data_IF_221819760136
#
_entry.id   IF_221819760136
#
_cell.length_a   1.000
_cell.length_b   1.000
_cell.length_c   1.000
_cell.angle_alpha   90.00
_cell.angle_beta   90.00
_cell.angle_gamma   90.00
#
_symmetry.space_group_name_H-M   'P 1'
#
loop_
_entity.id
_entity.type
_entity.pdbx_description
1 polymer ?
#
# COMPACT_ATOMS: atom_id res chain seq x y z
N UNK A 1 18.20 -2.75 -4.58
CA UNK A 1 17.72 -3.54 -3.85
C UNK A 1 18.30 -4.29 -3.08
N UNK A 2 17.95 -4.96 -1.92
CA UNK A 2 18.63 -5.61 -1.37
C UNK A 2 18.90 -7.13 -1.85
N UNK A 3 19.77 -7.94 -1.18
CA UNK A 3 19.25 -9.30 -1.76
C UNK A 3 18.34 -10.37 -1.57
N UNK A 4 17.81 -10.51 -2.61
CA UNK A 4 16.80 -11.74 -2.89
C UNK A 4 15.35 -10.67 -2.35
N UNK A 5 15.09 -9.55 -2.30
CA UNK A 5 14.29 -8.58 -2.52
C UNK A 5 13.40 -8.62 -3.92
N UNK A 6 12.36 -8.57 -3.81
CA UNK A 6 11.52 -8.52 -4.63
C UNK A 6 11.32 -7.15 -5.66
N UNK A 7 11.29 -6.62 -6.62
CA UNK A 7 10.81 -5.39 -7.21
C UNK A 7 9.62 -4.63 -6.44
N UNK A 8 8.37 -5.12 -5.76
CA UNK A 8 7.50 -4.78 -5.64
C UNK A 8 7.59 -4.49 -3.72
N UNK A 9 9.03 -5.23 -3.50
CA UNK A 9 8.93 -5.13 -1.73
C UNK A 9 10.04 -4.16 -1.70
N UNK A 10 11.04 -3.83 -2.79
CA UNK A 10 11.78 -2.83 -2.34
C UNK A 10 11.00 -1.28 -3.11
N UNK A 11 9.95 -1.44 -3.63
CA UNK A 11 9.38 -0.26 -3.59
C UNK A 11 8.50 0.28 -2.92
N UNK A 12 7.78 -0.39 -2.00
CA UNK A 12 7.12 -1.24 -1.12
C UNK A 12 7.82 -0.03 0.47
N UNK A 13 9.08 -0.42 0.42
CA UNK A 13 10.35 -0.32 1.72
C UNK A 13 10.40 1.34 1.10
N UNK A 14 10.64 1.97 0.28
CA UNK A 14 10.99 3.05 -0.59
C UNK A 14 9.94 3.82 -0.26
N UNK A 15 8.75 3.57 -0.56
CA UNK A 15 7.62 4.50 0.43
C UNK A 15 7.11 4.54 1.55
N UNK A 16 7.34 3.50 1.94
CA UNK A 16 7.11 3.64 3.92
C UNK A 16 8.68 4.57 3.86
N UNK A 17 9.83 4.15 3.82
CA UNK A 17 10.97 5.78 3.74
C UNK A 17 10.27 6.84 4.10
N UNK A 18 9.33 7.26 2.89
CA UNK A 18 9.26 8.36 2.06
C UNK A 18 8.20 9.04 3.17
N UNK A 19 7.18 8.27 3.12
CA UNK A 19 6.37 8.28 4.57
C UNK A 19 6.56 8.73 5.67
N UNK A 20 7.79 7.54 6.29
CA UNK A 20 8.35 8.05 7.36
C UNK A 20 8.74 9.70 7.43
N UNK A 21 9.49 10.58 6.28
CA UNK A 21 10.09 11.23 6.22
C UNK A 21 8.89 12.66 6.37
N UNK A 22 7.73 11.73 6.00
CA UNK A 22 6.58 13.25 5.70
C UNK A 22 6.06 12.82 7.65
N UNK A 23 6.56 11.92 8.27
CA UNK A 23 5.58 12.18 9.91
C UNK A 23 4.81 10.97 10.17
N UNK A 24 5.13 10.16 9.06
CA UNK A 24 3.50 8.77 9.78
C UNK A 24 4.72 7.77 10.35
N UNK A 25 4.20 7.52 11.34
CA UNK A 25 5.23 6.86 12.41
C UNK A 25 4.52 5.38 12.62
N UNK A 26 3.61 5.07 11.82
CA UNK A 26 2.43 3.51 12.15
C UNK A 26 2.32 3.33 10.98
N UNK A 27 2.47 1.86 10.72
CA UNK A 27 2.24 1.12 9.29
C UNK A 27 1.91 0.17 10.08
N UNK A 28 0.40 -0.62 9.46
CA UNK A 28 -0.09 -1.87 9.71
C UNK A 28 0.12 -2.87 8.97
N UNK A 29 1.11 -4.14 8.50
CA UNK A 29 0.78 -5.14 7.87
C UNK A 29 -0.14 -6.73 8.04
N UNK A 30 -0.98 -5.73 6.95
CA UNK A 30 -2.39 -6.67 6.62
C UNK A 30 -2.42 -7.06 5.14
N UNK A 31 -1.29 -7.41 4.59
CA UNK A 31 -1.19 -8.74 3.31
C UNK A 31 -0.28 -9.94 4.16
N UNK A 32 -1.35 -11.23 3.38
CA UNK A 32 -1.08 -12.02 3.72
C UNK A 32 0.00 -13.07 3.29
N UNK A 33 0.44 -14.12 3.85
CA UNK A 33 1.52 -14.61 3.25
C UNK A 33 1.89 -14.69 1.87
N UNK A 34 0.90 -15.39 0.57
CA UNK A 34 0.39 -14.80 -0.62
C UNK A 34 0.79 -13.40 -1.30
N UNK A 35 1.27 -12.26 -0.14
CA UNK A 35 1.33 -11.13 -0.46
C UNK A 35 -0.47 -10.45 -1.04
N UNK A 36 -1.29 -10.67 -0.56
CA UNK A 36 -2.49 -10.54 -1.15
C UNK A 36 -3.02 -9.21 -0.23
N UNK A 37 -3.68 -8.50 0.18
CA UNK A 37 -4.24 -7.37 0.29
C UNK A 37 -3.33 -5.90 0.14
N UNK A 38 -3.67 -5.02 1.31
CA UNK A 38 -3.41 -3.56 0.85
C UNK A 38 -1.53 -3.46 1.19
N UNK A 39 -1.34 -2.91 0.34
CA UNK A 39 0.32 -2.74 0.38
C UNK A 39 0.54 -2.05 1.21
N UNK A 40 0.28 -0.86 1.54
CA UNK A 40 0.92 -0.18 2.58
C UNK A 40 -0.53 0.37 3.57
N UNK A 41 -0.62 0.37 4.86
CA UNK A 41 -1.14 1.35 5.53
C UNK A 41 -0.69 2.38 6.79
N UNK A 42 -0.58 3.30 6.32
CA UNK A 42 0.53 4.12 7.41
C UNK A 42 -0.52 5.29 8.02
N UNK A 43 -0.33 5.27 9.43
CA UNK A 43 -0.77 6.43 10.44
C UNK A 43 0.22 7.33 11.13
N UNK A 44 0.11 8.65 11.00
CA UNK A 44 0.49 9.76 11.50
C UNK A 44 -0.24 9.64 13.08
N UNK A 45 0.04 9.00 13.99
CA UNK A 45 -0.26 8.89 15.18
C UNK A 45 -0.58 10.44 16.29
N UNK A 46 -0.19 10.95 15.41
CA UNK A 46 -0.14 12.55 16.60
C UNK A 46 -1.32 13.43 16.03
N UNK A 47 -2.01 13.18 14.37
CA UNK A 47 -2.82 13.86 14.00
C UNK A 47 -3.82 13.05 13.71
N UNK A 48 -3.62 11.48 13.23
CA UNK A 48 -4.44 10.06 13.15
C UNK A 48 -4.84 10.53 12.18
N UNK A 49 -4.02 11.34 10.84
CA UNK A 49 -4.15 11.19 9.66
C UNK A 49 -3.57 9.60 9.34
N UNK A 50 -4.78 9.04 8.37
CA UNK A 50 -4.38 7.47 7.99
C UNK A 50 -4.07 7.74 6.37
N UNK A 51 -3.44 6.91 5.48
CA UNK A 51 -3.04 6.99 3.91
C UNK A 51 -3.20 5.65 4.06
N UNK A 52 -3.86 4.88 2.71
CA UNK A 52 -4.02 3.27 2.29
C UNK A 52 -3.36 3.40 1.31
N UNK A 53 -2.62 2.73 0.99
CA UNK A 53 -1.60 2.96 -0.58
C UNK A 53 -1.33 1.73 -1.04
N UNK A 54 -1.46 1.87 -1.89
CA UNK A 54 -1.47 0.96 -3.51
C UNK A 54 0.02 1.15 -4.14
N UNK A 55 1.41 0.62 -4.00
CA UNK A 55 2.57 0.61 -4.80
C UNK A 55 2.59 -0.25 -5.93
N UNK A 56 2.94 0.36 -6.87
CA UNK A 56 3.37 -0.37 -8.50
C UNK A 56 4.40 0.18 -9.00
N UNK A 57 5.70 -0.78 -8.92
CA UNK A 57 6.89 -0.64 -9.40
C UNK A 57 7.36 -1.21 -10.83
N UNK A 58 8.12 -0.13 -11.12
CA UNK A 58 8.28 -0.72 -12.79
C UNK A 58 9.98 -0.36 -13.16
N UNK A 59 10.64 -1.22 -13.81
CA UNK A 59 12.20 -1.35 -14.24
C UNK A 59 11.93 -1.00 -15.58
N UNK A 60 10.77 -1.16 -16.46
CA UNK A 60 10.72 -0.24 -17.78
C UNK A 60 10.69 0.94 -17.76
N UNK A 61 11.28 1.39 -18.53
CA UNK A 61 11.83 3.00 -18.88
C UNK A 61 10.68 3.12 -20.00
N UNK A 62 10.21 2.31 -21.25
CA UNK A 62 9.27 2.24 -21.97
C UNK A 62 7.71 2.88 -21.36
N UNK A 63 7.55 1.81 -20.48
CA UNK A 63 6.41 1.52 -19.81
C UNK A 63 5.95 3.11 -18.46
N UNK A 64 7.76 3.37 -18.25
CA UNK A 64 6.91 4.81 -17.00
C UNK A 64 6.90 5.93 -18.10
N UNK A 65 8.09 6.24 -19.10
CA UNK A 65 8.01 7.24 -20.05
C UNK A 65 6.87 7.16 -20.86
N UNK A 66 6.13 6.45 -20.83
CA UNK A 66 4.54 6.51 -21.08
C UNK A 66 3.49 6.94 -20.68
N UNK A 67 3.75 6.45 -19.37
CA UNK A 67 2.71 6.52 -18.58
C UNK A 67 1.85 5.65 -18.14
N UNK A 68 2.79 4.32 -18.54
CA UNK A 68 2.07 3.05 -18.82
C UNK A 68 1.69 2.24 -17.06
N UNK A 69 2.82 2.56 -16.14
CA UNK A 69 2.93 2.43 -14.92
C UNK A 69 1.32 2.45 -14.16
N UNK A 70 0.73 3.62 -14.86
CA UNK A 70 -0.59 4.02 -14.43
C UNK A 70 -1.70 2.88 -14.76
N UNK A 71 -1.14 2.49 -16.42
CA UNK A 71 -2.38 1.50 -16.28
C UNK A 71 -1.69 0.22 -16.66
N UNK A 72 -1.11 -0.02 -15.34
CA UNK A 72 -0.82 -1.68 -15.28
C UNK A 72 -1.83 -2.71 -14.76
N UNK A 73 -2.04 -3.31 -15.31
CA UNK A 73 -3.16 -4.65 -14.81
C UNK A 73 -3.64 -4.26 -13.95
N UNK A 74 -4.59 -3.55 -13.13
CA UNK A 74 -5.47 -4.10 -12.19
C UNK A 74 -6.93 -4.91 -11.64
N UNK A 75 -6.85 -5.26 -10.27
CA UNK A 75 -7.70 -6.15 -10.36
C UNK A 75 -8.99 -5.70 -10.31
N UNK A 76 -9.92 -6.53 -11.00
CA UNK A 76 -11.27 -5.82 -10.68
C UNK A 76 -11.46 -4.94 -9.31
N UNK A 77 -11.49 -5.11 -8.43
CA UNK A 77 -11.67 -4.00 -7.23
C UNK A 77 -11.06 -2.93 -7.17
N UNK A 78 -9.64 -3.17 -7.58
CA UNK A 78 -8.51 -1.70 -7.74
C UNK A 78 -9.13 -1.21 -8.60
N UNK A 79 -9.66 -1.42 -10.08
CA UNK A 79 -10.18 -0.66 -11.25
C UNK A 79 -11.58 -0.18 -10.57
N UNK A 80 -12.17 -0.59 -9.93
CA UNK A 80 -13.77 0.46 -8.96
C UNK A 80 -13.30 1.55 -8.24
N UNK A 81 -11.86 1.56 -8.18
CA UNK A 81 -11.32 2.64 -7.04
C UNK A 81 -10.65 1.74 -5.92
N UNK A 82 -9.34 3.02 -5.42
CA UNK A 82 -9.01 1.93 -4.11
C UNK A 82 -9.53 1.82 -2.90
N UNK A 83 -10.31 2.78 -2.71
CA UNK A 83 -11.36 3.00 -1.64
C UNK A 83 -12.15 1.39 -1.37
N UNK A 84 -13.17 0.76 -2.73
CA UNK A 84 -13.36 -0.28 -2.55
C UNK A 84 -12.66 -1.79 -2.37
N UNK A 85 -11.48 -1.59 -3.28
CA UNK A 85 -10.38 -2.79 -3.32
C UNK A 85 -9.91 -2.85 -1.75
N UNK A 86 -9.74 -1.74 -1.33
CA UNK A 86 -8.75 -1.55 0.06
C UNK A 86 -9.58 -2.21 1.16
N UNK A 87 -10.88 -1.49 1.11
CA UNK A 87 -11.99 -1.78 2.28
C UNK A 87 -12.54 -3.27 2.31
N UNK A 88 -12.40 -4.22 0.89
CA UNK A 88 -12.40 -5.20 0.80
C UNK A 88 -11.39 -6.42 1.20
N UNK A 89 -10.12 -6.03 0.88
CA UNK A 89 -9.38 -6.67 1.65
C UNK A 89 -9.15 -6.49 3.32
N UNK A 90 -8.92 -5.37 3.99
CA UNK A 90 -8.94 -4.96 4.57
C UNK A 90 -9.99 -5.98 5.92
N UNK A 91 -11.69 -5.92 5.28
CA UNK A 91 -12.38 -6.80 5.76
C UNK A 91 -12.30 -8.28 5.73
N UNK A 92 -11.61 -8.98 5.00
CA UNK A 92 -11.76 -9.76 4.53
C UNK A 92 -10.08 -10.55 5.91
N UNK A 93 -8.72 -9.85 5.92
CA UNK A 93 -8.43 -10.11 7.03
C UNK A 93 -8.31 -9.58 8.07
N UNK A 94 -9.56 -9.09 8.19
CA UNK A 94 -9.99 -8.95 9.57
C UNK A 94 -10.98 -9.99 10.05
N UNK A 95 -11.23 -10.06 9.16
CA UNK A 95 -12.53 -11.47 9.30
C UNK A 95 -11.83 -12.90 9.57
N UNK A 96 -10.51 -13.06 9.12
CA UNK A 96 -10.00 -14.41 8.94
C UNK A 96 -10.28 -14.85 7.60
N UNK A 97 -10.79 -14.54 6.61
CA UNK A 97 -11.04 -15.15 5.23
C UNK A 97 -10.03 -15.72 4.78
N UNK A 98 -9.99 -17.00 4.11
CA UNK A 98 -9.48 -17.72 3.21
C UNK A 98 -8.04 -17.53 3.39
N UNK A 99 -7.25 -16.12 2.68
CA UNK A 99 -6.24 -16.29 2.78
C UNK A 99 -5.26 -15.27 3.95
N UNK A 100 -6.22 -15.41 5.47
CA UNK A 100 -6.03 -14.77 6.07
C UNK A 100 -5.99 -15.80 7.27
N UNK A 101 -6.37 -17.08 7.15
CA UNK A 101 -7.46 -18.38 7.97
C UNK A 101 -6.62 -18.21 9.18
N UNK A 102 -5.45 -18.10 8.64
CA UNK A 102 -3.91 -19.12 9.60
C UNK A 102 -2.86 -17.99 10.10
N UNK A 103 -3.28 -16.77 10.09
CA UNK A 103 -2.65 -15.47 10.15
C UNK A 103 -2.95 -14.75 11.46
N UNK A 104 -3.36 -15.04 12.49
CA UNK A 104 -3.53 -14.34 13.74
C UNK A 104 -3.29 -13.07 13.95
N UNK A 105 -1.86 -13.12 13.88
CA UNK A 105 -1.00 -11.91 13.67
C UNK A 105 -1.53 -10.70 12.69
N UNK A 106 -1.57 -10.71 11.24
CA UNK A 106 -2.54 -10.15 10.51
C UNK A 106 -3.79 -9.63 10.45
N UNK A 107 -4.57 -10.80 11.12
CA UNK A 107 -5.67 -10.89 11.16
C UNK A 107 -6.07 -9.39 12.87
N UNK A 108 -5.24 -9.13 13.51
CA UNK A 108 -4.88 -8.44 14.54
C UNK A 108 -4.52 -6.85 14.03
N UNK A 109 -3.63 -6.90 12.91
CA UNK A 109 -3.17 -5.79 12.53
C UNK A 109 -4.40 -4.90 11.55
N UNK A 110 -4.93 -6.22 10.83
CA UNK A 110 -6.41 -5.39 10.10
C UNK A 110 -7.48 -4.94 11.03
N UNK A 111 -7.58 -5.64 12.11
CA UNK A 111 -8.39 -4.85 13.21
C UNK A 111 -7.84 -3.80 13.93
N UNK A 112 -7.19 -3.34 13.62
CA UNK A 112 -5.87 -2.11 14.32
C UNK A 112 -6.31 -1.21 13.21
N UNK A 113 -6.05 -1.73 12.18
CA UNK A 113 -5.86 -0.92 11.17
C UNK A 113 -6.92 -0.52 10.68
N UNK A 114 -8.34 -1.30 10.84
CA UNK A 114 -9.65 -0.74 10.31
C UNK A 114 -10.13 0.26 11.40
N UNK A 115 -9.89 -0.04 13.02
CA UNK A 115 -10.25 1.12 14.20
C UNK A 115 -9.41 2.61 13.17
N UNK A 116 -8.25 2.37 13.12
CA UNK A 116 -7.35 3.60 12.88
C UNK A 116 -8.39 4.93 11.59
N UNK A 117 -8.02 3.75 10.86
CA UNK A 117 -9.25 4.33 9.18
C UNK A 117 -10.47 4.67 9.60
N UNK A 118 -11.52 4.27 10.34
CA UNK A 118 -12.83 4.81 11.01
C UNK A 118 -12.91 5.74 11.73
N UNK A 119 -11.73 6.30 12.84
CA UNK A 119 -10.72 6.93 13.42
C UNK A 119 -10.95 8.80 12.43
N UNK A 120 -10.02 7.86 11.20
CA UNK A 120 -9.55 8.66 10.53
C UNK A 120 -10.69 9.67 9.15
N UNK A 121 -11.37 8.22 9.07
CA UNK A 121 -12.51 9.06 8.32
C UNK A 121 -13.42 9.46 9.01
N UNK A 122 -14.02 9.74 10.19
CA UNK A 122 -14.80 10.31 10.87
C UNK A 122 -14.08 12.08 10.92
N UNK A 123 -12.57 11.99 10.79
CA UNK A 123 -12.02 12.94 11.07
C UNK A 123 -11.52 14.12 9.75
N UNK A 124 -12.15 13.34 8.70
CA UNK A 124 -11.50 13.55 7.36
C UNK A 124 -10.26 13.82 6.85
N UNK A 125 -9.39 13.00 7.69
CA UNK A 125 -8.15 12.55 7.41
C UNK A 125 -7.36 11.02 7.09
N UNK A 126 -8.73 10.42 5.90
CA UNK A 126 -8.59 9.31 5.65
C UNK A 126 -7.84 9.84 4.30
N UNK A 127 -7.09 9.23 3.19
CA UNK A 127 -6.59 9.32 1.86
C UNK A 127 -6.47 8.16 1.43
N UNK A 128 -7.11 7.68 0.25
CA UNK A 128 -6.60 6.30 -0.18
C UNK A 128 -5.47 6.74 -1.84
N UNK A 129 -4.37 6.74 -1.88
CA UNK A 129 -2.82 6.82 -2.87
C UNK A 129 -2.57 5.65 -3.61
N UNK A 130 -2.30 5.92 -4.80
CA UNK A 130 -1.55 4.92 -5.48
C UNK A 130 -0.09 5.72 -5.59
N UNK A 131 0.75 5.38 -5.34
CA UNK A 131 2.46 5.23 -6.07
C UNK A 131 3.00 4.73 -7.05
N UNK A 132 3.53 4.89 -8.04
CA UNK A 132 4.02 4.53 -9.17
C UNK A 132 5.71 4.97 -8.97
N UNK A 133 6.13 3.79 -9.27
CA UNK A 133 7.66 3.54 -8.89
C UNK A 133 8.90 3.26 -9.92
N UNK A 134 9.42 3.97 -10.42
CA UNK A 134 10.18 3.77 -11.49
C UNK A 134 11.72 3.38 -10.87
N UNK A 135 11.64 2.44 -11.30
CA UNK A 135 13.61 1.90 -10.60
C UNK A 135 14.49 1.48 -11.73
N UNK A 136 15.26 2.12 -12.00
CA UNK A 136 16.60 1.93 -13.49
C UNK A 136 17.05 0.87 -13.73
N UNK A 137 17.82 0.34 -14.39
CA UNK A 137 19.15 -0.38 -14.62
C UNK A 137 20.33 0.18 -13.56
N UNK A 138 20.30 0.90 -13.13
CA UNK A 138 21.57 1.09 -12.03
C UNK A 138 20.83 0.36 -10.40
N UNK A 139 20.09 0.53 -10.08
CA UNK A 139 19.05 0.54 -8.71
C UNK A 139 18.48 1.67 -8.89
N UNK A 140 18.88 3.19 -9.48
CA UNK A 140 18.09 4.11 -9.32
C UNK A 140 17.22 4.31 -9.10
N UNK A 141 15.96 5.19 -8.15
CA UNK A 141 14.29 5.81 -8.01
C UNK A 141 14.54 6.61 -8.90
N UNK A 142 13.60 6.54 -9.76
CA UNK A 142 12.65 8.01 -10.47
C UNK A 142 11.38 7.64 -9.82
N UNK A 143 11.31 9.01 -8.93
CA UNK A 143 10.06 9.20 -8.28
C UNK A 143 8.69 9.44 -9.05
N UNK A 144 7.77 8.51 -8.93
CA UNK A 144 6.53 8.62 -9.61
C UNK A 144 4.87 8.27 -8.69
N UNK A 145 4.94 9.65 -7.86
CA UNK A 145 3.84 9.42 -7.04
C UNK A 145 2.89 9.87 -8.14
N UNK A 146 1.58 9.40 -7.49
CA UNK A 146 0.36 9.78 -8.22
C UNK A 146 -0.81 9.96 -7.25
N UNK A 147 -1.73 10.40 -7.08
CA UNK A 147 -2.48 11.10 -6.00
C UNK A 147 -2.26 11.82 -5.02
N UNK A 148 -1.17 12.81 -4.84
CA UNK A 148 -0.22 13.19 -3.69
C UNK A 148 -0.65 14.76 -4.19
#
# INVERSE_FOLDING_TARGET
MLPGETLGDFCERVIKEYLKSQGFDKFYEVQNRSGNGVDIIAEKTKTHEVKVIEVKGTQSESKWDKGQTKELPLSRDQKAGGETYSESRINRAKNGDDGWKNEPETQANAKQAHAAMEQAKDNGTLSYEKYDVYVDESGAIRNGEQGV
#
